data_IF_423537734473
#
_entry.id   IF_423537734473
#
_cell.length_a   1.000
_cell.length_b   1.000
_cell.length_c   1.000
_cell.angle_alpha   90.00
_cell.angle_beta   90.00
_cell.angle_gamma   90.00
#
_symmetry.space_group_name_H-M   'P 1'
#
loop_
_entity.id
_entity.type
_entity.pdbx_description
1 polymer ?
#
# COMPACT_ATOMS: atom_id res chain seq x y z
N UNK A 1 33.35 -17.31 -12.68
CA UNK A 1 32.90 -17.48 -11.03
C UNK A 1 31.04 -17.55 -11.46
N UNK A 2 30.39 -18.46 -10.91
CA UNK A 2 28.65 -18.38 -10.73
C UNK A 2 28.61 -18.14 -9.64
N UNK A 3 27.37 -16.23 -9.71
CA UNK A 3 27.18 -15.85 -8.87
C UNK A 3 26.24 -16.81 -7.48
N UNK A 4 26.75 -17.26 -6.36
CA UNK A 4 25.53 -17.54 -5.14
C UNK A 4 24.42 -16.94 -4.70
N UNK A 5 24.21 -15.57 -4.85
CA UNK A 5 23.57 -14.84 -4.06
C UNK A 5 22.34 -14.95 -4.38
N UNK A 6 21.33 -14.10 -3.88
CA UNK A 6 20.10 -14.00 -4.32
C UNK A 6 19.70 -13.20 -5.50
N UNK A 7 18.77 -14.07 -6.20
CA UNK A 7 18.29 -13.72 -7.67
C UNK A 7 17.45 -12.05 -6.99
N UNK A 8 17.57 -11.00 -7.85
CA UNK A 8 16.99 -9.79 -7.73
C UNK A 8 15.93 -9.89 -8.72
N UNK A 9 14.53 -9.24 -8.04
CA UNK A 9 13.73 -8.97 -9.00
C UNK A 9 13.63 -7.52 -10.17
N UNK A 10 13.90 -8.37 -10.90
CA UNK A 10 13.73 -7.17 -11.80
C UNK A 10 12.58 -6.60 -12.90
N UNK A 11 12.29 -5.48 -12.23
CA UNK A 11 10.90 -5.03 -12.45
C UNK A 11 11.23 -3.43 -13.62
N UNK A 12 9.79 -3.55 -15.00
CA UNK A 12 10.37 -2.61 -16.12
C UNK A 12 9.58 -0.88 -15.48
N UNK A 13 10.09 0.01 -15.60
CA UNK A 13 10.07 1.11 -15.25
C UNK A 13 10.86 2.10 -16.35
N UNK A 14 9.90 3.32 -16.60
CA UNK A 14 9.86 4.41 -17.39
C UNK A 14 10.70 5.42 -16.07
N UNK A 15 11.73 5.83 -16.75
CA UNK A 15 12.11 7.03 -15.91
C UNK A 15 12.40 8.59 -16.58
N UNK A 16 12.15 9.75 -15.47
CA UNK A 16 12.21 11.31 -16.44
C UNK A 16 13.36 12.05 -15.42
N UNK A 17 14.05 12.65 -16.40
CA UNK A 17 15.20 13.80 -15.70
C UNK A 17 13.99 15.04 -16.06
N UNK A 18 14.49 16.11 -14.24
CA UNK A 18 13.65 17.56 -14.25
C UNK A 18 15.09 17.76 -13.29
N UNK A 19 15.14 19.14 -14.15
CA UNK A 19 15.95 20.39 -13.48
C UNK A 19 15.11 21.29 -13.16
N UNK A 20 15.50 21.73 -11.57
CA UNK A 20 14.82 22.59 -11.34
C UNK A 20 14.94 23.92 -11.52
N UNK A 21 13.97 24.94 -11.67
CA UNK A 21 13.94 26.19 -12.49
C UNK A 21 14.88 26.99 -11.14
N UNK A 22 15.06 27.09 -10.28
CA UNK A 22 16.21 27.82 -9.19
C UNK A 22 17.21 27.71 -9.90
N UNK A 23 17.72 26.43 -9.89
CA UNK A 23 18.80 25.92 -10.26
C UNK A 23 19.11 24.91 -8.85
N UNK A 24 20.26 23.87 -9.54
CA UNK A 24 20.38 22.45 -8.45
C UNK A 24 20.83 21.45 -9.30
N UNK A 25 20.68 20.42 -8.59
CA UNK A 25 21.27 18.97 -9.15
C UNK A 25 19.67 18.81 -10.06
N UNK A 26 20.10 18.04 -11.15
CA UNK A 26 19.31 17.31 -12.28
C UNK A 26 18.33 16.29 -11.46
N UNK A 27 17.45 16.26 -11.23
CA UNK A 27 16.55 15.25 -10.62
C UNK A 27 16.19 14.12 -11.38
N UNK A 28 16.39 12.45 -11.70
CA UNK A 28 15.73 11.82 -11.79
C UNK A 28 14.88 10.75 -11.04
N UNK A 29 13.69 10.43 -11.58
CA UNK A 29 12.61 9.93 -11.24
C UNK A 29 12.41 9.26 -11.71
N UNK A 30 11.52 8.03 -11.37
CA UNK A 30 11.17 6.68 -11.96
C UNK A 30 9.65 6.10 -11.45
N UNK A 31 8.73 5.47 -12.37
CA UNK A 31 7.78 5.11 -12.10
C UNK A 31 7.65 3.27 -12.18
N UNK A 32 7.16 2.46 -11.61
CA UNK A 32 6.92 0.89 -12.19
C UNK A 32 5.92 0.89 -12.53
N UNK A 33 5.90 -0.02 -13.78
CA UNK A 33 4.77 -0.02 -14.80
C UNK A 33 4.17 -1.43 -13.93
N UNK A 34 3.01 -1.65 -14.39
CA UNK A 34 1.82 -2.39 -13.04
C UNK A 34 1.48 -3.39 -14.61
N UNK A 35 1.02 -4.34 -14.50
CA UNK A 35 -0.01 -5.33 -15.38
C UNK A 35 -1.45 -5.78 -14.20
N UNK A 36 -1.64 -6.27 -14.96
CA UNK A 36 -3.37 -8.23 -14.85
C UNK A 36 -2.67 -8.37 -13.46
N UNK A 37 -2.68 -9.12 -12.63
CA UNK A 37 -2.13 -10.24 -11.90
C UNK A 37 -1.67 -11.66 -12.66
N UNK A 38 -1.22 -12.37 -12.29
CA UNK A 38 -1.10 -13.59 -12.59
C UNK A 38 -2.15 -14.66 -11.67
N UNK A 39 -2.75 -15.73 -12.07
CA UNK A 39 -3.11 -16.23 -11.56
C UNK A 39 -3.06 -16.77 -10.28
N UNK A 40 -1.85 -17.56 -9.77
CA UNK A 40 -1.04 -17.45 -8.81
C UNK A 40 -0.63 -16.57 -7.58
N UNK A 41 -1.10 -15.00 -8.46
CA UNK A 41 -0.49 -13.93 -7.25
C UNK A 41 -1.87 -13.70 -7.06
N UNK A 42 -3.22 -13.45 -8.25
CA UNK A 42 -4.92 -13.14 -7.99
C UNK A 42 -5.33 -12.98 -6.61
N UNK A 43 -4.93 -13.85 -5.73
CA UNK A 43 -5.76 -14.33 -4.39
C UNK A 43 -5.35 -13.05 -3.52
N UNK A 44 -4.03 -12.41 -3.52
CA UNK A 44 -3.28 -11.45 -2.88
C UNK A 44 -3.85 -10.53 -3.45
N UNK A 45 -3.64 -10.19 -4.77
CA UNK A 45 -4.59 -8.92 -5.05
C UNK A 45 -5.16 -9.18 -6.71
N UNK A 46 -6.81 -9.27 -6.85
CA UNK A 46 -7.04 -8.96 -8.37
C UNK A 46 -6.98 -7.64 -9.11
N UNK A 47 -6.46 -7.44 -10.29
CA UNK A 47 -7.11 -6.49 -11.18
C UNK A 47 -7.64 -6.90 -12.36
N UNK A 48 -9.13 -6.61 -12.39
CA UNK A 48 -9.66 -5.65 -13.68
C UNK A 48 -10.75 -5.46 -12.80
N UNK A 49 -11.97 -4.10 -13.52
CA UNK A 49 -11.78 -3.65 -14.64
C UNK A 49 -11.70 -2.36 -14.94
N UNK A 50 -11.38 -1.93 -16.12
CA UNK A 50 -11.69 -0.74 -16.25
C UNK A 50 -13.02 0.32 -15.94
N UNK A 51 -13.17 0.98 -15.27
CA UNK A 51 -13.56 1.91 -15.43
C UNK A 51 -13.93 2.46 -13.48
N UNK A 52 -12.77 3.13 -13.19
CA UNK A 52 -12.93 4.27 -11.94
C UNK A 52 -12.55 3.45 -10.79
N UNK A 53 -11.74 3.76 -10.74
CA UNK A 53 -11.05 3.69 -8.99
C UNK A 53 -11.01 2.66 -8.56
N UNK A 54 -9.93 2.09 -8.20
CA UNK A 54 -9.18 0.76 -7.44
C UNK A 54 -7.72 -0.06 -7.92
N UNK A 55 -6.86 0.77 -7.76
CA UNK A 55 -5.45 -0.10 -7.85
C UNK A 55 -5.38 -1.40 -6.70
N UNK A 56 -5.05 -2.28 -7.35
CA UNK A 56 -4.02 -2.97 -8.12
C UNK A 56 -3.62 -4.45 -8.82
N UNK A 57 -2.04 -3.98 -9.68
CA UNK A 57 -1.98 -5.34 -10.12
C UNK A 57 -0.55 -5.77 -9.56
N UNK A 58 0.15 -6.67 -10.60
CA UNK A 58 1.71 -7.07 -10.26
C UNK A 58 2.28 -5.80 -10.61
N UNK A 59 3.83 -5.75 -11.01
CA UNK A 59 4.78 -5.18 -11.42
C UNK A 59 5.39 -5.70 -12.38
N UNK A 60 5.22 -5.36 -13.63
CA UNK A 60 5.94 -6.17 -15.09
C UNK A 60 7.29 -6.21 -14.62
N UNK A 61 7.31 -7.40 -14.75
CA UNK A 61 8.45 -8.53 -14.34
C UNK A 61 9.34 -9.17 -15.48
N UNK A 62 10.77 -8.29 -15.65
CA UNK A 62 11.33 -8.61 -16.58
C UNK A 62 12.38 -9.89 -16.31
N UNK A 63 11.65 -11.09 -16.87
CA UNK A 63 12.11 -12.39 -16.20
C UNK A 63 13.40 -12.72 -17.13
N UNK A 64 14.63 -12.96 -16.63
CA UNK A 64 15.77 -13.29 -17.24
C UNK A 64 16.48 -12.05 -17.83
N UNK A 65 17.65 -12.26 -18.52
CA UNK A 65 18.86 -11.39 -18.66
C UNK A 65 18.76 -11.29 -20.31
N UNK A 66 18.00 -11.75 -20.88
CA UNK A 66 17.50 -11.19 -22.38
C UNK A 66 16.02 -10.36 -22.08
N UNK A 67 15.20 -10.58 -21.38
CA UNK A 67 13.81 -8.94 -20.97
C UNK A 67 14.68 -8.34 -20.61
N UNK A 68 15.57 -8.35 -19.47
CA UNK A 68 16.23 -7.13 -19.17
C UNK A 68 17.55 -6.19 -20.31
N UNK A 69 17.91 -6.94 -20.82
CA UNK A 69 18.49 -6.54 -22.15
C UNK A 69 17.69 -5.89 -23.37
N UNK A 70 16.80 -6.22 -23.58
CA UNK A 70 15.77 -5.85 -24.98
C UNK A 70 14.62 -4.54 -23.96
N UNK A 71 14.57 -4.63 -22.73
CA UNK A 71 14.17 -3.24 -22.42
C UNK A 71 15.12 -2.06 -22.01
N UNK A 72 15.97 -2.60 -21.86
CA UNK A 72 17.50 -1.27 -21.17
C UNK A 72 17.96 -0.72 -22.66
N UNK A 73 18.20 -1.60 -23.85
CA UNK A 73 18.89 -1.03 -25.03
C UNK A 73 17.73 -0.27 -25.89
N UNK A 74 17.50 1.02 -25.51
CA UNK A 74 16.66 1.91 -26.12
C UNK A 74 17.21 2.07 -27.78
N UNK A 75 18.25 1.63 -27.79
CA UNK A 75 18.79 2.05 -29.06
C UNK A 75 18.62 1.25 -30.19
N UNK A 76 18.75 0.25 -30.03
CA UNK A 76 18.59 -1.08 -31.03
C UNK A 76 17.13 -1.61 -30.38
N UNK A 77 16.30 -1.73 -29.81
CA UNK A 77 14.96 -1.91 -29.97
C UNK A 77 13.93 -0.67 -29.34
N UNK A 78 13.17 -0.68 -30.67
CA UNK A 78 12.16 0.35 -30.47
C UNK A 78 10.92 0.08 -29.51
N UNK A 79 10.24 0.91 -29.24
CA UNK A 79 9.55 0.83 -27.99
C UNK A 79 8.13 0.27 -28.09
N UNK A 80 8.00 0.02 -29.28
CA UNK A 80 6.79 -1.06 -29.90
C UNK A 80 7.17 -2.67 -29.67
N UNK A 81 8.28 -2.85 -29.89
CA UNK A 81 8.83 -4.15 -29.04
C UNK A 81 9.24 -4.56 -27.75
N UNK A 82 9.49 -3.34 -27.28
CA UNK A 82 10.22 -3.17 -25.89
C UNK A 82 8.32 -3.15 -25.10
N UNK A 83 7.34 -2.94 -25.32
CA UNK A 83 5.97 -3.35 -24.90
C UNK A 83 5.59 -4.49 -25.06
N UNK A 84 6.03 -5.21 -25.78
CA UNK A 84 5.53 -6.78 -26.27
C UNK A 84 6.01 -7.64 -24.25
N UNK A 85 6.94 -7.16 -24.31
CA UNK A 85 8.05 -7.35 -22.52
C UNK A 85 6.56 -7.29 -21.41
N UNK A 86 5.60 -6.25 -21.86
CA UNK A 86 4.80 -5.85 -20.41
C UNK A 86 3.73 -6.37 -20.20
N UNK A 87 4.19 -8.26 -19.77
CA UNK A 87 2.95 -8.62 -19.68
C UNK A 87 3.05 -9.71 -18.08
N UNK A 88 1.47 -10.12 -17.64
CA UNK A 88 1.89 -10.68 -15.98
C UNK A 88 2.92 -12.26 -16.11
N UNK A 89 3.50 -12.33 -15.45
CA UNK A 89 4.35 -13.41 -15.06
C UNK A 89 3.76 -14.07 -13.80
N UNK A 90 4.02 -15.67 -14.09
CA UNK A 90 3.75 -16.90 -13.64
C UNK A 90 5.03 -17.24 -12.59
N UNK A 91 6.46 -16.71 -12.93
CA UNK A 91 7.20 -17.34 -12.00
C UNK A 91 7.94 -16.37 -10.83
N UNK A 92 6.77 -16.14 -9.93
CA UNK A 92 7.13 -15.45 -8.93
C UNK A 92 6.39 -16.54 -7.44
N UNK A 93 7.42 -16.11 -6.23
CA UNK A 93 6.80 -17.25 -5.16
C UNK A 93 6.97 -15.99 -3.78
N UNK A 94 5.75 -15.84 -3.06
CA UNK A 94 5.76 -14.98 -2.19
C UNK A 94 5.10 -15.82 -0.56
N UNK A 95 5.47 -15.13 0.36
CA UNK A 95 5.09 -15.83 1.64
C UNK A 95 4.43 -14.71 2.50
N UNK A 96 3.65 -14.97 3.86
CA UNK A 96 2.94 -14.07 4.89
C UNK A 96 3.93 -13.68 5.43
N UNK A 97 4.01 -12.23 5.73
CA UNK A 97 5.24 -11.63 6.76
C UNK A 97 4.31 -10.84 7.52
N UNK A 98 4.72 -10.54 8.68
CA UNK A 98 4.19 -9.58 10.08
C UNK A 98 3.46 -8.14 9.43
N UNK A 99 2.55 -7.94 10.09
CA UNK A 99 2.24 -6.36 10.15
C UNK A 99 2.77 -5.33 10.04
N UNK A 100 3.89 -5.90 10.81
CA UNK A 100 5.29 -4.93 11.06
C UNK A 100 5.73 -4.24 10.10
N UNK A 101 6.02 -4.95 8.89
CA UNK A 101 6.23 -4.44 7.79
C UNK A 101 5.36 -3.05 7.22
N UNK A 102 4.19 -2.76 7.87
CA UNK A 102 3.32 -2.01 7.39
C UNK A 102 3.87 -0.12 7.99
N UNK A 103 4.76 0.22 8.60
CA UNK A 103 5.19 0.84 9.48
C UNK A 103 6.69 1.26 8.79
N UNK A 104 6.34 2.20 7.35
CA UNK A 104 7.77 2.85 6.54
C UNK A 104 9.36 2.83 7.34
N UNK A 105 9.24 3.23 8.85
CA UNK A 105 10.40 3.57 9.91
C UNK A 105 10.92 2.23 9.85
N UNK A 106 10.16 0.87 9.89
CA UNK A 106 10.84 0.19 10.11
C UNK A 106 11.46 -0.70 8.87
N UNK A 107 13.00 -0.72 9.09
CA UNK A 107 14.13 -1.03 8.22
C UNK A 107 15.13 -2.58 9.14
N UNK A 108 14.39 -3.84 8.79
CA UNK A 108 14.77 -4.67 9.81
C UNK A 108 14.45 -5.77 8.95
N UNK A 109 15.21 -7.12 9.02
CA UNK A 109 14.68 -8.22 8.89
C UNK A 109 13.23 -8.92 8.92
N UNK A 110 13.17 -8.34 9.92
CA UNK A 110 11.69 -9.01 10.14
C UNK A 110 10.65 -8.57 9.41
N UNK A 111 10.33 -7.91 8.82
CA UNK A 111 9.94 -6.51 7.54
C UNK A 111 9.37 -8.04 6.37
N UNK A 112 11.01 -9.15 6.20
CA UNK A 112 10.73 -9.74 4.76
C UNK A 112 10.73 -11.36 5.37
N UNK A 113 10.66 -11.41 7.01
CA UNK A 113 10.87 -13.32 7.81
C UNK A 113 9.29 -13.28 7.34
N UNK A 114 9.35 -14.90 7.18
CA UNK A 114 8.13 -15.56 6.92
C UNK A 114 7.19 -15.77 8.65
N UNK A 115 5.87 -15.71 8.28
CA UNK A 115 4.83 -16.22 9.66
C UNK A 115 4.30 -17.41 8.95
N UNK A 116 3.50 -18.06 9.92
CA UNK A 116 2.58 -19.06 9.91
C UNK A 116 1.28 -18.16 10.09
N UNK A 117 0.18 -18.25 9.41
CA UNK A 117 -1.19 -17.67 9.34
C UNK A 117 -1.82 -19.25 10.16
N UNK A 118 -2.31 -18.56 11.26
CA UNK A 118 -3.46 -19.18 11.94
C UNK A 118 -2.55 -19.75 13.47
N UNK A 119 -1.12 -19.35 13.45
CA UNK A 119 -0.62 -19.50 15.23
C UNK A 119 -1.45 -18.78 16.29
N UNK A 120 -2.19 -18.91 16.76
CA UNK A 120 -2.79 -18.70 17.99
C UNK A 120 -2.00 -18.30 18.50
N UNK A 121 -1.19 -17.13 19.05
CA UNK A 121 -0.61 -15.98 20.03
C UNK A 121 -1.64 -16.30 21.03
N UNK A 122 -1.26 -16.82 21.93
CA UNK A 122 -1.67 -17.07 23.54
C UNK A 122 -2.01 -15.56 24.40
N UNK A 123 -3.08 -14.73 23.51
CA UNK A 123 -2.87 -13.28 24.81
C UNK A 123 -3.33 -13.82 26.17
N UNK A 124 -1.88 -13.60 26.66
CA UNK A 124 -1.78 -13.41 27.80
C UNK A 124 -2.68 -12.41 28.41
N UNK A 125 -3.63 -12.73 29.32
CA UNK A 125 -4.55 -11.62 29.82
C UNK A 125 -4.10 -10.39 29.96
N UNK A 126 -4.29 -9.32 29.38
CA UNK A 126 -4.03 -8.02 29.75
C UNK A 126 -5.15 -7.27 30.51
N UNK A 127 -4.89 -6.67 31.47
CA UNK A 127 -5.67 -6.06 32.64
C UNK A 127 -7.31 -5.81 31.92
N UNK A 128 -7.03 -4.75 30.92
CA UNK A 128 -8.06 -4.12 29.72
C UNK A 128 -9.16 -5.11 29.53
N UNK A 129 -8.57 -6.07 29.17
CA UNK A 129 -9.56 -7.17 28.52
C UNK A 129 -10.11 -8.09 29.76
N UNK A 130 -9.69 -7.68 30.95
CA UNK A 130 -11.06 -8.45 32.41
C UNK A 130 -11.83 -7.37 32.60
N UNK A 131 -11.65 -6.15 32.61
CA UNK A 131 -12.57 -4.98 32.76
C UNK A 131 -13.69 -5.37 31.62
N UNK A 132 -13.50 -4.94 30.57
CA UNK A 132 -14.49 -5.35 29.46
C UNK A 132 -15.56 -6.78 29.80
N UNK A 133 -14.56 -7.83 29.95
CA UNK A 133 -15.31 -8.93 30.08
C UNK A 133 -16.28 -8.86 31.22
N UNK A 134 -15.92 -8.44 32.50
CA UNK A 134 -16.71 -8.00 33.12
C UNK A 134 -18.17 -6.98 32.97
N UNK A 135 -17.88 -6.38 32.44
CA UNK A 135 -18.93 -5.46 31.87
C UNK A 135 -20.06 -5.89 31.07
N UNK A 136 -19.36 -6.85 30.30
CA UNK A 136 -20.53 -7.42 29.35
C UNK A 136 -21.08 -8.80 29.81
N UNK A 137 -20.67 -9.46 31.12
CA UNK A 137 -21.22 -10.36 31.71
C UNK A 137 -22.62 -9.32 32.49
N UNK A 138 -22.30 -7.93 33.43
CA UNK A 138 -23.22 -7.32 33.72
C UNK A 138 -24.53 -7.13 33.17
N UNK A 139 -24.05 -6.98 31.95
CA UNK A 139 -25.52 -6.52 30.70
C UNK A 139 -26.32 -7.66 30.76
N UNK A 140 -25.37 -9.23 31.21
CA UNK A 140 -26.99 -10.19 30.68
C UNK A 140 -27.91 -10.86 31.77
N UNK A 141 -27.42 -10.37 33.18
CA UNK A 141 -28.25 -10.74 34.48
C UNK A 141 -29.29 -9.84 34.80
N UNK A 142 -29.54 -8.57 33.64
CA UNK A 142 -30.59 -7.90 34.19
C UNK A 142 -31.95 -7.75 32.94
N UNK A 143 -32.94 -8.46 32.79
CA UNK A 143 -33.65 -8.70 32.23
C UNK A 143 -35.10 -9.32 33.05
N UNK A 144 -36.06 -8.62 33.28
CA UNK A 144 -37.26 -10.04 33.78
C UNK A 144 -37.97 -10.06 32.39
N UNK A 145 -38.42 -11.24 31.94
CA UNK A 145 -39.29 -12.16 31.49
C UNK A 145 -41.15 -11.16 31.07
N UNK A 146 -41.22 -10.93 30.03
CA UNK A 146 -42.49 -11.49 29.25
C UNK A 146 -43.29 -10.17 28.74
N UNK A 147 -43.55 -10.14 27.39
CA UNK A 147 -44.96 -10.51 26.56
C UNK A 147 -44.50 -10.12 25.07
N UNK A 148 -45.20 -11.08 24.22
CA UNK A 148 -44.95 -10.66 22.87
C UNK A 148 -46.35 -9.75 22.31
N UNK A 149 -46.44 -9.22 21.15
CA UNK A 149 -47.52 -9.01 20.17
C UNK A 149 -47.73 -7.25 20.55
N UNK A 150 -46.78 -6.66 19.90
CA UNK A 150 -47.79 -5.75 18.56
C UNK A 150 -46.89 -4.92 17.80
N UNK A 151 -46.59 -5.47 16.42
CA UNK A 151 -45.67 -4.41 15.77
C UNK A 151 -46.57 -3.08 15.29
N UNK A 152 -45.65 -1.92 15.44
CA UNK A 152 -46.16 -1.32 14.07
C UNK A 152 -44.76 -0.49 13.28
N UNK A 153 -44.15 -0.77 12.63
CA UNK A 153 -43.83 -0.11 11.22
C UNK A 153 -42.75 1.00 11.83
N UNK A 154 -41.12 0.28 11.08
CA UNK A 154 -40.20 1.12 10.52
C UNK A 154 -40.42 2.24 9.57
N UNK A 155 -39.96 3.52 10.65
CA UNK A 155 -39.67 4.59 9.79
C UNK A 155 -38.05 5.19 10.20
N UNK A 156 -37.26 5.22 9.62
CA UNK A 156 -36.62 5.91 8.84
C UNK A 156 -35.88 7.29 9.95
N UNK A 157 -34.88 7.23 10.35
CA UNK A 157 -33.58 8.61 10.11
C UNK A 157 -32.42 8.22 10.35
N UNK A 158 -31.10 8.66 9.06
CA UNK A 158 -30.18 9.03 8.71
C UNK A 158 -29.28 9.76 9.83
N UNK A 159 -28.38 9.05 10.46
CA UNK A 159 -27.22 9.82 11.10
C UNK A 159 -26.29 10.08 9.99
N UNK A 160 -26.05 10.52 9.18
CA UNK A 160 -24.75 11.23 8.05
C UNK A 160 -23.59 11.75 9.01
N UNK A 161 -22.72 11.36 9.57
CA UNK A 161 -21.77 12.21 9.37
C UNK A 161 -21.02 12.23 9.01
N UNK A 162 -20.42 13.60 8.03
CA UNK A 162 -19.19 13.18 7.02
C UNK A 162 -17.79 13.45 7.53
N UNK A 163 -17.20 12.61 7.54
CA UNK A 163 -15.30 12.79 7.54
C UNK A 163 -15.08 14.28 6.46
N UNK A 164 -13.89 14.58 7.14
CA UNK A 164 -13.71 15.77 6.01
C UNK A 164 -12.94 15.09 4.80
N UNK A 165 -12.93 14.95 3.45
CA UNK A 165 -12.22 14.52 2.49
C UNK A 165 -11.26 15.67 2.02
N UNK A 166 -10.23 15.21 2.29
CA UNK A 166 -8.91 15.75 2.08
C UNK A 166 -8.79 15.58 0.49
N UNK A 167 -8.70 16.07 -0.50
CA UNK A 167 -8.53 15.46 -1.82
C UNK A 167 -6.70 15.97 -2.13
N UNK A 168 -6.25 14.82 -2.77
CA UNK A 168 -5.14 14.87 -3.11
C UNK A 168 -4.54 15.82 -3.54
N UNK A 169 -4.84 16.83 -4.31
CA UNK A 169 -4.80 18.32 -4.48
C UNK A 169 -3.74 19.05 -3.73
N UNK A 170 -4.52 19.17 -2.36
CA UNK A 170 -4.33 19.48 -0.96
C UNK A 170 -2.48 19.22 -0.56
N UNK A 171 -2.28 17.85 -0.76
CA UNK A 171 -1.29 17.22 -0.56
C UNK A 171 0.26 17.94 -1.27
N UNK A 172 -0.40 18.01 -2.71
CA UNK A 172 0.69 18.36 -3.39
C UNK A 172 1.13 19.87 -3.07
N UNK A 173 -0.25 20.67 -3.25
CA UNK A 173 0.34 22.42 -2.87
C UNK A 173 0.90 22.17 -1.29
N UNK A 174 0.78 21.42 -0.46
CA UNK A 174 1.80 21.61 0.10
C UNK A 174 2.99 20.83 0.51
N UNK A 175 3.35 20.39 -0.60
CA UNK A 175 4.81 20.05 -1.02
C UNK A 175 5.40 21.11 -2.12
N UNK A 176 4.78 21.54 -2.59
CA UNK A 176 5.44 22.80 -3.80
C UNK A 176 5.33 23.90 -2.73
N UNK A 177 4.98 24.46 -1.34
CA UNK A 177 4.69 25.38 -0.92
C UNK A 177 5.14 25.30 0.05
N UNK A 178 7.05 25.63 0.04
CA UNK A 178 7.42 26.12 1.63
C UNK A 178 9.08 26.28 1.30
N UNK A 179 9.63 27.46 0.81
CA UNK A 179 10.45 27.79 1.14
C UNK A 179 10.51 29.40 1.66
N UNK A 180 10.97 29.91 3.16
CA UNK A 180 10.51 31.12 3.35
C UNK A 180 10.98 31.18 4.29
N UNK A 181 12.29 31.42 5.66
CA UNK A 181 12.69 31.60 6.63
C UNK A 181 11.57 32.81 7.48
N UNK A 182 11.32 32.74 8.68
CA UNK A 182 11.30 33.65 9.27
C UNK A 182 11.99 34.52 9.49
N UNK A 183 11.92 35.84 9.29
CA UNK A 183 13.54 36.96 9.67
C UNK A 183 13.26 37.46 11.07
N UNK A 184 14.80 37.82 11.38
CA UNK A 184 15.44 37.80 12.97
C UNK A 184 14.11 38.86 13.82
N UNK A 185 13.71 38.58 14.73
CA UNK A 185 12.99 39.83 15.67
C UNK A 185 14.31 40.58 16.02
N UNK A 186 13.98 42.44 15.38
CA UNK A 186 14.93 43.06 16.22
C UNK A 186 14.48 44.02 17.61
N UNK A 187 15.30 43.45 18.44
CA UNK A 187 15.35 44.56 19.98
C UNK A 187 15.03 45.73 19.39
N UNK A 188 14.00 46.53 20.05
CA UNK A 188 14.10 47.79 20.38
C UNK A 188 14.66 48.66 21.50
N UNK A 189 15.70 49.43 21.49
CA UNK A 189 16.40 50.39 22.81
C UNK A 189 15.38 50.50 23.85
#
# INVERSE_FOLDING_TARGET
EEWKGWRLLTMAGIFDCWEPPGGGEMLYTYTIITVDASKDVSFIHHRQVRAGKGVAGMPAILDGDEAIRKWLDFAEVPTQEAVKLIQPTENVVFHPVSTFVNNIRNNTPECVARIELGAKKEVKATPSNKVMMGWLKSSQEGSPQKKENDLPKWTSEFIHSPSPKKTSASVLQQWLGKQGQPAAKKHKA
#
